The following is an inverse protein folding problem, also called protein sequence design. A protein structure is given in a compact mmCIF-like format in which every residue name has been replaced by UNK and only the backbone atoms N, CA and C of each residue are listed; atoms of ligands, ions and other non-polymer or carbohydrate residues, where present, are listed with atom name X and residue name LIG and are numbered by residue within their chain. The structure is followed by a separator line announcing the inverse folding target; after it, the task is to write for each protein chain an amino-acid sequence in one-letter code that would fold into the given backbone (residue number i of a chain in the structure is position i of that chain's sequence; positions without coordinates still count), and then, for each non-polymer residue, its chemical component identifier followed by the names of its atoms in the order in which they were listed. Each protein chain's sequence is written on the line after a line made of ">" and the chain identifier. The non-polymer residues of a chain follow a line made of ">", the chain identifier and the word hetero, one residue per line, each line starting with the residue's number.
data_IF_662567687540
#
_entry.id   IF_662567687540
#
_cell.length_a   1.000
_cell.length_b   1.000
_cell.length_c   1.000
_cell.angle_alpha   90.00
_cell.angle_beta   90.00
_cell.angle_gamma   90.00
#
_symmetry.space_group_name_H-M   'P 1'
#
loop_
_entity.id
_entity.type
_entity.pdbx_description
1 polymer ?
#
# COMPACT_ATOMS: atom_id res chain seq x y z
N UNK A 1 19.89 25.58 17.84
CA UNK A 1 18.63 25.83 18.69
C UNK A 1 17.92 25.07 19.34
N UNK A 2 17.41 23.68 20.08
CA UNK A 2 16.37 23.44 20.69
C UNK A 2 15.18 24.17 21.43
N UNK A 3 14.44 24.17 19.82
CA UNK A 3 13.28 24.89 20.13
C UNK A 3 12.23 23.21 21.05
N UNK A 4 11.28 23.65 22.36
CA UNK A 4 10.93 22.71 22.65
C UNK A 4 9.67 23.13 22.85
N UNK A 5 8.62 22.33 23.00
CA UNK A 5 6.97 22.82 22.92
C UNK A 5 6.31 22.76 21.94
N UNK A 6 5.98 21.97 20.79
CA UNK A 6 4.48 21.56 20.64
C UNK A 6 4.08 20.34 20.64
N UNK A 7 3.76 19.15 22.04
CA UNK A 7 3.08 18.27 21.72
C UNK A 7 2.01 17.88 20.95
N UNK A 8 1.87 17.91 19.74
CA UNK A 8 0.90 17.78 19.49
C UNK A 8 0.57 15.97 19.25
N UNK A 9 -0.33 15.00 19.81
CA UNK A 9 -0.48 13.64 19.54
C UNK A 9 -0.89 13.65 18.16
N UNK A 10 0.21 13.82 16.99
CA UNK A 10 -0.39 13.63 15.44
C UNK A 10 -1.36 12.80 14.81
N UNK A 11 -2.39 12.73 15.37
CA UNK A 11 -3.19 11.61 14.71
C UNK A 11 -3.73 12.24 13.71
N UNK A 12 -3.05 12.93 12.99
CA UNK A 12 -3.56 13.76 11.52
C UNK A 12 -2.82 13.05 10.37
N UNK A 13 -3.31 11.91 9.97
CA UNK A 13 -3.10 11.32 8.61
C UNK A 13 -2.36 9.93 8.68
N UNK A 14 -2.88 8.57 9.21
CA UNK A 14 -2.36 7.23 9.77
C UNK A 14 -1.56 6.56 8.03
N UNK A 15 -2.10 6.95 7.11
CA UNK A 15 -2.07 6.44 5.94
C UNK A 15 -0.82 7.25 4.62
N UNK A 16 -1.45 8.48 4.87
CA UNK A 16 -0.83 8.52 3.58
C UNK A 16 -0.46 10.64 4.05
N UNK A 17 0.89 10.95 4.45
CA UNK A 17 1.28 12.10 5.06
C UNK A 17 1.93 13.24 3.92
N UNK A 18 1.90 12.68 3.04
CA UNK A 18 2.43 12.84 1.34
C UNK A 18 4.18 13.38 2.02
N UNK A 19 4.51 12.82 2.38
CA UNK A 19 5.79 13.42 3.22
C UNK A 19 6.95 12.88 1.87
N UNK A 20 8.10 13.75 1.81
CA UNK A 20 8.94 13.92 0.79
C UNK A 20 9.96 12.49 1.63
N UNK A 21 10.23 11.91 2.42
CA UNK A 21 11.11 10.77 2.57
C UNK A 21 9.88 9.06 2.02
N UNK A 22 9.39 9.57 2.03
CA UNK A 22 8.03 8.26 1.75
C UNK A 22 7.89 8.14 0.34
N UNK A 23 8.01 9.72 -0.16
CA UNK A 23 7.31 9.63 -1.70
C UNK A 23 8.14 9.44 -2.65
N UNK A 24 7.87 8.60 -3.89
CA UNK A 24 9.13 8.09 -5.06
C UNK A 24 9.19 9.44 -5.90
N UNK A 25 10.13 9.58 -5.99
CA UNK A 25 10.90 10.58 -6.91
C UNK A 25 11.53 10.47 -7.82
N UNK A 26 10.49 10.79 -9.36
CA UNK A 26 11.09 10.65 -10.89
C UNK A 26 11.38 12.08 -10.95
N UNK A 27 12.26 12.08 -12.01
CA UNK A 27 13.01 13.33 -12.63
C UNK A 27 13.01 14.80 -11.39
N UNK A 28 13.23 14.49 -10.42
CA UNK A 28 13.29 15.97 -9.56
C UNK A 28 12.29 15.86 -9.16
N UNK A 29 10.84 15.37 -9.66
CA UNK A 29 9.27 15.52 -8.94
C UNK A 29 8.66 14.54 -8.06
N UNK A 30 8.34 14.78 -6.99
CA UNK A 30 7.78 13.58 -6.00
C UNK A 30 6.18 13.44 -6.62
N UNK A 31 6.01 12.35 -6.41
CA UNK A 31 4.77 11.81 -7.08
C UNK A 31 3.80 12.51 -5.99
N UNK A 32 2.46 12.49 -6.20
CA UNK A 32 0.99 13.15 -5.46
C UNK A 32 1.02 12.44 -4.07
N UNK A 33 1.32 11.03 -4.18
CA UNK A 33 0.85 10.09 -2.92
C UNK A 33 2.25 9.75 -2.62
N UNK A 34 2.30 8.89 -1.44
CA UNK A 34 3.30 7.90 -0.87
C UNK A 34 3.41 6.70 -1.56
N UNK A 35 5.13 5.72 -1.48
CA UNK A 35 5.36 4.77 -2.78
C UNK A 35 4.31 3.62 -1.79
N UNK A 36 3.48 3.54 -0.72
CA UNK A 36 2.62 2.68 -0.81
C UNK A 36 1.58 2.52 -1.26
N UNK A 37 1.13 4.05 -1.52
CA UNK A 37 -0.34 3.82 -2.20
C UNK A 37 0.20 4.20 -4.07
N UNK A 38 0.80 4.65 -4.24
CA UNK A 38 1.26 4.60 -5.65
C UNK A 38 1.35 2.88 -6.07
N UNK A 39 2.21 1.76 -5.18
CA UNK A 39 2.32 0.52 -5.19
C UNK A 39 0.68 -0.35 -5.17
N UNK A 40 -0.04 0.74 -4.08
CA UNK A 40 -2.10 -0.26 -4.31
C UNK A 40 -2.22 -0.06 -5.69
N UNK A 41 -2.64 1.49 -5.87
CA UNK A 41 -3.30 1.82 -7.36
C UNK A 41 -2.67 1.02 -8.57
N UNK A 42 -1.04 0.96 -8.48
CA UNK A 42 -0.66 -0.07 -9.90
C UNK A 42 -1.43 -1.26 -9.93
N UNK A 43 -1.45 -2.02 -8.31
CA UNK A 43 -1.63 -3.27 -8.17
C UNK A 43 -3.45 -3.78 -8.61
N UNK A 44 -3.60 -2.44 -8.44
CA UNK A 44 -5.51 -2.30 -8.54
C UNK A 44 -5.62 -2.49 -10.44
N UNK A 45 -4.95 -1.51 -10.85
CA UNK A 45 -4.90 -1.76 -12.49
C UNK A 45 -4.18 -2.47 -13.10
N UNK A 46 -3.05 -3.60 -12.66
CA UNK A 46 -2.76 -4.43 -13.24
C UNK A 46 -3.51 -5.54 -13.38
N UNK A 47 -4.11 -5.84 -11.68
CA UNK A 47 -5.67 -6.93 -11.70
C UNK A 47 -6.53 -6.39 -12.67
N UNK A 48 -7.20 -5.20 -12.81
CA UNK A 48 -7.87 -5.23 -13.64
C UNK A 48 -7.96 -5.66 -15.00
N UNK A 49 -6.30 -5.06 -15.41
CA UNK A 49 -5.57 -5.38 -16.89
C UNK A 49 -5.68 -7.23 -16.95
N UNK A 50 -5.80 -7.87 -15.79
CA UNK A 50 -5.25 -8.84 -15.97
C UNK A 50 -7.09 -9.78 -16.43
N UNK A 51 -7.76 -8.96 -15.55
CA UNK A 51 -9.47 -9.10 -15.70
C UNK A 51 -9.36 -9.41 -17.46
N UNK A 52 -9.09 -8.80 -18.26
CA UNK A 52 -9.54 -8.61 -19.41
C UNK A 52 -9.12 -10.06 -20.67
N UNK A 53 -8.00 -10.21 -19.76
CA UNK A 53 -7.34 -11.54 -20.79
C UNK A 53 -8.02 -12.35 -19.66
N UNK A 54 -8.24 -12.91 -18.57
CA UNK A 54 -8.09 -13.87 -18.15
C UNK A 54 -9.37 -13.94 -17.57
N UNK A 55 -10.34 -14.77 -17.31
CA UNK A 55 -11.88 -15.46 -16.57
C UNK A 55 -11.09 -16.37 -15.13
N UNK A 56 -11.75 -15.14 -14.34
CA UNK A 56 -11.32 -16.44 -12.66
C UNK A 56 -13.12 -16.71 -12.05
N UNK A 57 -12.40 -18.01 -11.57
CA UNK A 57 -14.00 -18.69 -10.82
C UNK A 57 -13.89 -18.33 -9.89
N UNK A 58 -15.01 -17.18 -8.98
CA UNK A 58 -14.76 -16.68 -7.98
C UNK A 58 -15.39 -17.98 -6.73
N UNK A 59 -14.12 -18.53 -6.11
CA UNK A 59 -14.15 -19.90 -5.29
C UNK A 59 -13.69 -19.49 -4.09
N UNK A 60 -13.74 -20.14 -2.98
CA UNK A 60 -12.75 -19.92 -1.43
C UNK A 60 -11.49 -19.82 -1.63
N UNK A 61 -10.84 -20.55 -3.00
CA UNK A 61 -9.56 -20.23 -2.85
C UNK A 61 -8.99 -19.24 -3.69
N UNK A 62 -9.94 -18.34 -4.45
CA UNK A 62 -9.39 -16.89 -4.63
C UNK A 62 -9.41 -16.08 -3.45
N UNK A 63 -10.28 -16.25 -2.16
CA UNK A 63 -10.47 -15.68 -1.49
C UNK A 63 -9.51 -16.02 -0.56
N UNK A 64 -8.66 -17.01 -0.21
CA UNK A 64 -7.76 -17.77 0.39
C UNK A 64 -6.16 -17.19 -0.26
N UNK A 65 -5.83 -16.74 -1.50
CA UNK A 65 -5.04 -15.92 -2.33
C UNK A 65 -5.32 -14.63 -2.42
N UNK A 66 -6.13 -13.88 -2.35
CA UNK A 66 -6.20 -12.76 -2.36
C UNK A 66 -5.82 -11.90 -0.40
N UNK A 67 -6.05 -12.54 0.28
CA UNK A 67 -6.19 -12.70 1.78
C UNK A 67 -4.68 -12.79 2.06
N UNK A 68 -3.49 -13.59 1.43
CA UNK A 68 -2.85 -13.85 1.06
C UNK A 68 -1.57 -12.32 0.78
N UNK A 69 -2.28 -11.99 0.01
CA UNK A 69 -1.54 -10.77 -1.14
C UNK A 69 -1.73 -10.08 -0.60
N UNK A 70 -2.74 -9.57 0.31
CA UNK A 70 -2.97 -8.22 1.24
C UNK A 70 -2.16 -8.63 2.28
N UNK A 71 -1.66 -9.73 2.74
CA UNK A 71 -0.83 -9.62 4.23
C UNK A 71 0.83 -8.79 3.90
N UNK A 72 1.37 -8.90 2.93
CA UNK A 72 2.29 -7.98 3.14
C UNK A 72 2.33 -6.55 3.41
N UNK A 73 1.38 -5.83 2.47
CA UNK A 73 0.99 -4.47 3.12
C UNK A 73 0.80 -4.46 4.46
N UNK A 74 0.08 -5.38 5.22
CA UNK A 74 -0.66 -4.93 6.37
C UNK A 74 0.78 -5.25 7.21
N UNK A 75 1.46 -6.07 7.09
CA UNK A 75 2.49 -6.59 7.67
C UNK A 75 3.52 -5.23 8.45
N UNK A 76 3.99 -4.86 6.63
CA UNK A 76 5.12 -3.37 6.76
C UNK A 76 4.15 -2.16 6.96
N UNK A 77 2.74 -2.10 7.09
CA UNK A 77 2.14 -1.22 7.92
C UNK A 77 2.23 -1.20 9.36
N UNK A 78 1.70 -2.64 9.68
CA UNK A 78 2.09 -2.94 11.30
C UNK A 78 3.35 -2.40 12.15
N UNK A 79 4.17 -3.25 11.56
CA UNK A 79 5.76 -3.06 11.84
C UNK A 79 6.03 -1.73 11.55
N UNK A 80 5.19 -0.83 10.90
CA UNK A 80 6.28 0.62 10.76
C UNK A 80 5.53 1.34 11.72
N UNK A 81 4.22 1.40 11.90
CA UNK A 81 3.33 1.53 12.71
C UNK A 81 3.81 1.58 14.55
N UNK A 82 4.48 0.21 14.92
CA UNK A 82 4.93 0.03 16.17
C UNK A 82 5.84 0.11 16.01
N UNK A 83 6.59 1.17 15.01
CA UNK A 83 8.02 1.24 14.90
C UNK A 83 9.30 0.42 15.63
N UNK A 84 8.73 -0.71 15.35
CA UNK A 84 9.96 -2.29 15.24
C UNK A 84 10.61 -1.71 13.87
N UNK A 85 10.77 -0.73 12.92
CA UNK A 85 11.41 -0.96 11.60
C UNK A 85 10.79 0.10 10.55
N UNK A 86 11.74 0.53 10.31
CA UNK A 86 11.27 1.55 8.98
C UNK A 86 11.64 1.16 7.51
N UNK A 87 10.44 1.42 6.92
CA UNK A 87 10.04 0.64 5.99
C UNK A 87 11.13 1.46 4.73
N UNK A 88 11.28 0.98 3.88
CA UNK A 88 12.61 1.83 2.25
C UNK A 88 11.04 2.09 1.64
N UNK A 89 11.24 3.07 0.66
CA UNK A 89 9.97 3.06 -0.58
C UNK A 89 9.90 2.31 -2.01
N UNK A 90 10.82 1.32 -1.92
CA UNK A 90 10.96 -0.30 -2.38
C UNK A 90 10.21 -1.02 -1.90
N UNK A 91 10.52 -1.33 -0.32
CA UNK A 91 9.53 -2.14 -0.08
C UNK A 91 7.85 -1.64 0.06
N UNK A 92 7.87 0.13 0.38
CA UNK A 92 6.22 0.00 0.30
C UNK A 92 5.68 -0.07 -0.82
N UNK A 93 6.40 0.25 -1.78
CA UNK A 93 5.81 0.00 -3.55
C UNK A 93 5.78 -1.60 -3.74
N UNK A 94 6.32 -2.77 -3.34
CA UNK A 94 6.44 -3.86 -3.78
C UNK A 94 4.82 -4.33 -2.83
N UNK A 95 5.37 -4.21 -1.44
CA UNK A 95 4.12 -4.93 -0.63
C UNK A 95 3.03 -4.24 -1.00
N UNK A 96 2.73 -2.40 -1.14
CA UNK A 96 1.77 -1.91 -1.63
C UNK A 96 1.02 -2.49 -2.83
N UNK A 97 2.01 -2.87 -3.88
CA UNK A 97 1.82 -3.57 -5.29
C UNK A 97 0.81 -4.68 -5.20
N UNK A 98 1.43 -5.96 -4.32
CA UNK A 98 0.73 -7.09 -3.69
C UNK A 98 -0.59 -6.82 -2.98
N UNK A 99 -0.71 -5.87 -2.28
CA UNK A 99 -1.43 -5.40 -1.36
C UNK A 99 -2.85 -4.85 -2.23
N UNK A 100 -2.71 -4.09 -3.21
CA UNK A 100 -3.41 -3.74 -4.33
C UNK A 100 -4.16 -4.59 -5.15
N UNK A 101 -3.61 -5.62 -5.80
CA UNK A 101 -3.81 -6.70 -6.46
C UNK A 101 -4.98 -7.58 -5.42
N UNK A 102 -4.52 -8.00 -3.83
CA UNK A 102 -5.03 -8.53 -3.52
C UNK A 102 -6.44 -8.27 -3.02
N UNK A 103 -6.52 -6.53 -2.74
CA UNK A 103 -7.92 -5.66 -2.13
C UNK A 103 -8.72 -5.53 -3.54
N UNK A 104 -8.25 -5.84 -4.83
CA UNK A 104 -9.06 -5.83 -6.14
C UNK A 104 -9.99 -7.05 -6.76
N UNK A 105 -8.90 -7.95 -5.80
CA UNK A 105 -9.73 -9.17 -6.04
C UNK A 105 -10.68 -9.91 -5.03
N UNK A 106 -10.03 -9.23 -3.31
CA UNK A 106 -11.46 -9.42 -2.74
C UNK A 106 -12.62 -8.27 -3.24
N UNK A 107 -12.43 -7.72 -3.60
CA UNK A 107 -13.14 -6.36 -4.09
C UNK A 107 -14.59 -7.58 -4.94
N UNK A 108 -13.79 -7.96 -5.72
CA UNK A 108 -14.76 -8.55 -7.05
C UNK A 108 -15.37 -10.15 -6.25
N UNK A 109 -14.37 -11.02 -5.56
CA UNK A 109 -15.16 -11.82 -5.03
C UNK A 109 -16.43 -11.15 -4.19
N UNK A 110 -16.52 -10.41 -3.49
CA UNK A 110 -17.89 -9.77 -2.44
C UNK A 110 -19.21 -9.00 -3.34
N UNK A 111 -18.34 -8.87 -4.99
CA UNK A 111 -20.08 -7.86 -5.53
C UNK A 111 -20.78 -8.97 -6.64
#
# INVERSE_FOLDING_TARGET
>A
MKNKNLKIPRVKFVICHRRPDRTLKFRGRYFPVCARCTGIYAGIICFLLILKFIHFTFDFKLLLIASIMVLPTALDGITQLLRLRESTNFIRLVTGFFGGIGYAMLVIVII
#
